data_IF_734243518930
#
_entry.id   IF_734243518930
#
_cell.length_a   1.000
_cell.length_b   1.000
_cell.length_c   1.000
_cell.angle_alpha   90.00
_cell.angle_beta   90.00
_cell.angle_gamma   90.00
#
_symmetry.space_group_name_H-M   'P 1'
#
loop_
_entity.id
_entity.type
_entity.pdbx_description
1 polymer ?
#
# COMPACT_ATOMS: atom_id res chain seq x y z
N UNK A 1 -11.77 -21.38 -5.34
CA UNK A 1 -10.81 -20.69 -5.53
C UNK A 1 -9.74 -20.63 -7.39
N UNK A 2 -10.39 -21.14 -8.27
CA UNK A 2 -9.66 -20.39 -9.69
C UNK A 2 -10.55 -18.81 -10.01
N UNK A 3 -12.20 -18.92 -9.62
CA UNK A 3 -12.95 -17.93 -9.65
C UNK A 3 -12.82 -16.76 -9.05
N UNK A 4 -12.22 -17.15 -7.64
CA UNK A 4 -11.86 -15.95 -6.85
C UNK A 4 -10.63 -15.29 -6.66
N UNK A 5 -9.79 -16.08 -7.09
CA UNK A 5 -8.28 -15.86 -7.61
C UNK A 5 -8.44 -14.69 -8.85
N UNK A 6 -9.34 -15.24 -10.31
CA UNK A 6 -9.42 -14.42 -11.35
C UNK A 6 -9.59 -12.70 -11.04
N UNK A 7 -11.49 -12.91 -10.40
CA UNK A 7 -12.05 -11.72 -9.72
C UNK A 7 -10.70 -10.61 -8.81
N UNK A 8 -10.09 -11.24 -7.82
CA UNK A 8 -8.70 -10.56 -7.17
C UNK A 8 -7.85 -9.95 -8.49
N UNK A 9 -7.80 -10.70 -9.58
CA UNK A 9 -6.89 -10.06 -10.74
C UNK A 9 -7.06 -9.28 -11.69
N UNK A 10 -8.54 -8.85 -11.16
CA UNK A 10 -9.09 -7.44 -12.18
C UNK A 10 -8.47 -6.20 -11.88
N UNK A 11 -8.28 -5.54 -12.97
CA UNK A 11 -7.68 -4.07 -12.76
C UNK A 11 -8.23 -3.00 -12.00
N UNK A 12 -9.93 -3.25 -12.33
CA UNK A 12 -10.62 -2.62 -11.13
C UNK A 12 -10.05 -2.64 -9.33
N UNK A 13 -10.18 -3.50 -9.21
CA UNK A 13 -10.01 -3.83 -7.68
C UNK A 13 -8.43 -3.65 -7.30
N UNK A 14 -7.30 -3.73 -8.50
CA UNK A 14 -6.38 -2.83 -7.92
C UNK A 14 -6.48 -1.14 -7.22
N UNK A 15 -7.19 -0.58 -8.28
CA UNK A 15 -7.32 0.57 -8.21
C UNK A 15 -8.12 1.21 -7.31
N UNK A 16 -9.33 0.48 -7.04
CA UNK A 16 -10.25 0.68 -5.56
C UNK A 16 -9.88 0.01 -4.86
N UNK A 17 -9.40 -1.09 -4.06
CA UNK A 17 -8.65 -1.97 -3.21
C UNK A 17 -6.96 -1.50 -2.52
N UNK A 18 -6.56 -1.25 -3.68
CA UNK A 18 -5.49 -0.70 -3.15
C UNK A 18 -5.25 0.52 -2.28
N UNK A 19 -5.44 1.33 -2.65
CA UNK A 19 -5.95 2.78 -1.78
C UNK A 19 -6.63 2.58 -0.39
N UNK A 20 -7.73 1.90 -0.47
CA UNK A 20 -8.09 1.01 0.87
C UNK A 20 -7.14 0.62 1.46
N UNK A 21 -6.34 -0.62 1.47
CA UNK A 21 -5.62 -1.31 2.37
C UNK A 21 -4.61 -0.36 2.69
N UNK A 22 -3.91 0.75 2.21
CA UNK A 22 -3.12 1.66 2.55
C UNK A 22 -3.61 1.85 3.79
N UNK A 23 -4.09 2.84 4.27
CA UNK A 23 -5.33 3.31 5.02
C UNK A 23 -6.05 2.61 5.97
N UNK A 24 -6.51 1.47 5.50
CA UNK A 24 -7.94 0.36 6.44
C UNK A 24 -7.06 0.18 8.15
N UNK A 25 -6.18 -0.42 8.43
CA UNK A 25 -5.68 -0.72 9.81
C UNK A 25 -5.87 0.65 10.25
N UNK A 26 -4.70 1.71 10.31
CA UNK A 26 -5.20 3.37 10.57
C UNK A 26 -6.40 3.82 11.21
N UNK A 27 -7.08 3.62 10.04
CA UNK A 27 -8.61 3.80 10.13
C UNK A 27 -9.28 3.05 10.68
N UNK A 28 -9.20 1.86 11.18
CA UNK A 28 -9.72 0.90 12.02
C UNK A 28 -9.53 0.73 13.37
N UNK A 29 -8.79 0.76 13.54
CA UNK A 29 -7.87 0.87 15.41
C UNK A 29 -8.16 2.82 15.92
N UNK A 30 -7.82 3.54 14.85
CA UNK A 30 -8.33 5.21 15.23
C UNK A 30 -10.00 4.95 15.72
N UNK A 31 -10.72 4.30 14.69
CA UNK A 31 -12.40 4.38 15.09
C UNK A 31 -12.52 3.46 16.00
N UNK A 32 -12.04 2.46 16.98
CA UNK A 32 -11.94 1.48 17.62
C UNK A 32 -11.31 3.07 19.51
N UNK A 33 -10.58 3.41 19.10
CA UNK A 33 -10.71 4.12 20.63
C UNK A 33 -11.12 5.59 20.59
N UNK A 34 -12.16 5.58 19.82
CA UNK A 34 -13.20 6.89 19.92
C UNK A 34 -15.27 6.56 20.43
N UNK A 35 -15.33 7.18 20.29
CA UNK A 35 -17.13 6.47 20.82
C UNK A 35 -17.38 7.56 19.42
N UNK A 36 -17.09 8.84 18.47
CA UNK A 36 -17.66 9.56 17.48
C UNK A 36 -16.92 9.13 16.60
N UNK A 37 -16.82 8.61 15.48
CA UNK A 37 -16.49 8.54 14.14
C UNK A 37 -16.02 9.35 13.33
N UNK A 38 -15.30 9.67 12.99
CA UNK A 38 -14.80 11.14 12.15
C UNK A 38 -15.11 10.01 10.43
N UNK A 39 -16.47 9.98 9.48
CA UNK A 39 -16.34 9.25 8.72
C UNK A 39 -15.92 10.41 7.71
N UNK A 40 -16.38 11.27 7.56
CA UNK A 40 -15.52 12.22 6.51
C UNK A 40 -14.21 12.60 6.26
N UNK A 41 -13.69 12.64 7.48
CA UNK A 41 -11.70 12.57 7.20
C UNK A 41 -11.73 10.80 6.53
N UNK A 42 -11.93 9.86 7.14
CA UNK A 42 -11.73 8.85 6.04
C UNK A 42 -12.20 8.77 4.65
N UNK A 43 -13.40 9.19 4.17
CA UNK A 43 -13.80 9.25 2.60
C UNK A 43 -12.80 10.48 2.12
N UNK A 44 -12.73 11.35 3.05
CA UNK A 44 -12.03 12.35 2.32
C UNK A 44 -10.27 11.74 1.91
N UNK A 45 -9.98 11.38 2.65
CA UNK A 45 -8.27 10.87 2.71
C UNK A 45 -8.95 9.35 1.96
N UNK A 46 -9.59 8.49 1.66
CA UNK A 46 -9.61 7.58 0.41
C UNK A 46 -9.47 8.28 -0.91
N UNK A 47 -10.34 9.07 -0.79
CA UNK A 47 -10.34 9.92 -2.15
C UNK A 47 -9.00 10.51 -2.49
N UNK A 48 -7.42 11.28 -2.03
CA UNK A 48 -6.76 11.64 -1.86
C UNK A 48 -5.66 10.52 -2.12
N UNK A 49 -6.08 9.36 -1.31
CA UNK A 49 -5.18 8.39 -2.03
C UNK A 49 -5.59 7.57 -3.13
N UNK A 50 -6.90 7.36 -3.56
CA UNK A 50 -7.18 6.96 -4.99
C UNK A 50 -6.92 8.04 -5.86
N UNK A 51 -7.30 8.96 -5.62
CA UNK A 51 -6.56 10.03 -6.79
C UNK A 51 -4.90 10.01 -6.85
N UNK A 52 -4.11 10.06 -6.35
CA UNK A 52 -2.86 9.97 -5.69
C UNK A 52 -2.83 8.90 -7.02
N UNK A 53 -2.98 6.96 -6.36
CA UNK A 53 -2.72 6.12 -7.20
C UNK A 53 -2.92 6.45 -8.55
N UNK A 54 -3.84 7.21 -9.11
CA UNK A 54 -4.60 7.73 -10.70
C UNK A 54 -3.63 8.26 -11.03
N UNK A 55 -2.87 9.50 -10.36
CA UNK A 55 -2.02 10.42 -10.82
C UNK A 55 -0.90 9.93 -11.28
N UNK A 56 -0.17 8.66 -9.95
CA UNK A 56 1.19 8.03 -10.35
C UNK A 56 1.26 7.10 -11.30
N UNK A 57 -0.26 6.26 -11.81
CA UNK A 57 -0.24 6.01 -12.76
C UNK A 57 -0.05 6.33 -13.93
N UNK A 58 -0.92 7.94 -14.12
CA UNK A 58 -0.88 8.53 -15.37
C UNK A 58 0.32 8.85 -15.86
N UNK A 59 1.60 9.40 -14.52
CA UNK A 59 2.84 9.74 -14.72
C UNK A 59 3.95 8.76 -14.95
N UNK A 60 3.27 7.64 -14.97
CA UNK A 60 4.02 6.58 -15.56
C UNK A 60 3.68 6.03 -16.88
N UNK A 61 2.49 6.28 -16.96
CA UNK A 61 2.39 5.83 -18.83
C UNK A 61 3.06 7.08 -19.68
N UNK A 62 3.32 8.19 -19.05
CA UNK A 62 3.76 9.74 -19.62
C UNK A 62 5.23 9.40 -19.76
N UNK A 63 6.04 9.04 -18.01
CA UNK A 63 7.29 9.00 -18.28
C UNK A 63 8.16 7.74 -18.77
N UNK A 64 7.36 6.67 -18.36
CA UNK A 64 8.30 5.45 -18.43
C UNK A 64 7.64 4.75 -19.85
N UNK A 65 6.70 4.63 -20.40
CA UNK A 65 6.00 3.83 -21.23
C UNK A 65 5.65 5.33 -22.69
N UNK A 66 6.25 6.03 -22.33
CA UNK A 66 5.88 7.10 -23.26
C UNK A 66 4.32 7.25 -24.90
N UNK A 67 3.78 7.02 -23.38
CA UNK A 67 2.23 7.07 -24.21
C UNK A 67 1.83 8.60 -23.68
N UNK A 68 0.90 8.96 -25.22
CA UNK A 68 0.28 10.31 -24.58
C UNK A 68 -1.01 10.43 -23.86
N UNK A 69 -0.63 11.13 -22.76
CA UNK A 69 -1.56 11.18 -21.86
C UNK A 69 -2.30 12.35 -21.53
N UNK A 70 -3.40 12.40 -22.26
CA UNK A 70 -4.33 13.80 -21.94
C UNK A 70 -3.41 14.27 -21.19
N UNK A 71 -3.45 15.44 -21.12
CA UNK A 71 -2.96 16.78 -20.12
C UNK A 71 -3.88 17.13 -19.09
N UNK A 72 -5.19 17.31 -19.84
CA UNK A 72 -6.77 17.36 -19.26
C UNK A 72 -6.95 16.63 -18.06
N UNK A 73 -6.45 15.44 -18.00
CA UNK A 73 -7.33 14.72 -17.16
C UNK A 73 -6.32 14.68 -16.10
N UNK A 74 -4.96 14.94 -16.04
CA UNK A 74 -3.90 15.09 -15.07
C UNK A 74 -4.45 16.16 -14.15
N UNK A 75 -4.61 17.33 -14.87
CA UNK A 75 -5.19 18.68 -14.25
C UNK A 75 -6.43 18.56 -13.38
N UNK A 76 -7.19 17.75 -14.19
CA UNK A 76 -8.40 17.56 -13.12
C UNK A 76 -8.20 16.76 -12.00
N UNK A 77 -7.72 15.73 -12.28
CA UNK A 77 -6.80 15.02 -11.28
C UNK A 77 -6.27 15.36 -9.95
N UNK A 78 -5.22 16.41 -10.19
CA UNK A 78 -4.88 16.95 -9.36
C UNK A 78 -5.31 18.44 -8.92
N UNK A 79 -6.21 18.66 -9.31
CA UNK A 79 -7.06 19.69 -8.85
C UNK A 79 -8.19 18.84 -7.93
N UNK A 80 -8.86 18.13 -8.27
CA UNK A 80 -9.54 17.46 -7.49
C UNK A 80 -8.61 16.90 -5.93
N UNK A 81 -7.04 16.43 -6.53
CA UNK A 81 -6.20 16.52 -4.95
C UNK A 81 -6.07 17.29 -4.24
N UNK A 82 -5.90 18.75 -4.72
CA UNK A 82 -5.60 19.96 -4.54
C UNK A 82 -7.10 20.30 -2.84
N UNK A 83 -7.85 20.27 -3.47
CA UNK A 83 -9.31 20.44 -3.22
C UNK A 83 -9.75 19.82 -2.11
N UNK A 84 -9.65 18.14 -2.50
CA UNK A 84 -9.58 17.71 -1.15
C UNK A 84 -8.59 17.13 -0.06
N UNK A 85 -7.57 17.76 -0.43
CA UNK A 85 -6.38 17.74 0.55
C UNK A 85 -6.73 19.10 1.38
N UNK A 86 -7.41 20.26 0.65
CA UNK A 86 -7.42 21.69 1.24
C UNK A 86 -8.45 21.65 2.31
N UNK A 87 -9.40 20.36 2.04
CA UNK A 87 -10.47 20.06 3.04
C UNK A 87 -10.24 19.24 3.88
N UNK A 88 -9.30 18.60 4.23
CA UNK A 88 -9.08 17.41 5.15
C UNK A 88 -8.21 18.12 6.19
N UNK A 89 -7.23 18.91 6.00
CA UNK A 89 -5.86 19.68 6.46
C UNK A 89 -6.89 20.44 7.41
N UNK A 90 -8.31 21.05 7.15
CA UNK A 90 -8.92 21.80 8.27
C UNK A 90 -9.43 21.00 9.25
N UNK A 91 -10.01 19.50 9.19
CA UNK A 91 -10.35 18.68 10.10
C UNK A 91 -9.09 17.27 10.95
N UNK A 92 -7.98 17.50 10.31
CA UNK A 92 -6.85 16.41 10.83
C UNK A 92 -5.52 17.55 11.71
N UNK A 93 -4.98 16.63 12.54
CA UNK A 93 -3.68 17.37 13.12
C UNK A 93 -2.59 18.05 12.63
N UNK A 94 -1.70 18.56 12.87
CA UNK A 94 -1.60 19.63 12.12
C UNK A 94 0.08 18.85 11.81
N UNK A 95 0.61 18.01 12.32
CA UNK A 95 1.85 17.01 11.87
C UNK A 95 0.86 15.39 10.94
N UNK A 96 -0.35 15.48 10.86
CA UNK A 96 -0.11 14.54 10.02
C UNK A 96 -0.58 15.33 8.82
N UNK A 97 -0.85 16.80 8.70
CA UNK A 97 -0.97 17.54 7.59
C UNK A 97 0.34 17.65 7.06
N UNK A 98 1.47 17.75 7.58
CA UNK A 98 2.75 17.90 7.09
C UNK A 98 2.87 16.83 6.54
N UNK A 99 2.26 15.41 6.85
CA UNK A 99 2.81 14.06 6.22
C UNK A 99 2.44 13.88 5.50
N UNK A 100 0.85 14.32 5.31
CA UNK A 100 0.00 14.37 3.74
C UNK A 100 0.75 15.07 2.79
N UNK A 101 1.42 16.39 3.47
CA UNK A 101 2.03 17.26 2.27
C UNK A 101 3.70 16.74 1.82
N UNK A 102 4.19 16.11 3.09
CA UNK A 102 5.23 14.98 1.93
C UNK A 102 4.97 13.75 1.14
N UNK A 103 3.66 13.46 1.52
CA UNK A 103 3.33 12.01 0.47
C UNK A 103 2.96 12.93 -0.55
N UNK A 104 2.11 13.97 -0.92
CA UNK A 104 1.66 14.53 -1.90
C UNK A 104 3.20 15.11 -3.04
N UNK A 105 3.99 16.50 -1.85
CA UNK A 105 4.95 16.09 -2.78
C UNK A 105 6.12 14.85 -3.18
N UNK A 106 6.14 13.79 -2.78
CA UNK A 106 6.88 12.66 -3.03
C UNK A 106 6.51 12.14 -4.28
N UNK A 107 4.63 12.03 -4.35
CA UNK A 107 4.02 11.53 -5.71
C UNK A 107 5.13 12.48 -6.98
N UNK A 108 5.12 13.14 -7.29
CA UNK A 108 5.70 14.88 -8.04
C UNK A 108 7.44 14.17 -7.73
N UNK A 109 7.70 14.20 -7.02
CA UNK A 109 9.50 14.01 -7.11
C UNK A 109 9.61 12.50 -7.46
N UNK A 110 8.91 11.52 -7.03
CA UNK A 110 8.88 10.34 -8.08
C UNK A 110 9.23 10.53 -9.49
N UNK A 111 8.80 11.36 -9.84
CA UNK A 111 8.69 11.24 -11.67
C UNK A 111 9.96 12.92 -12.16
N UNK A 112 10.04 13.37 -11.65
CA UNK A 112 10.51 15.17 -11.59
C UNK A 112 10.94 15.74 -10.16
N UNK A 113 12.27 16.54 -10.62
CA UNK A 113 12.99 16.73 -12.24
C UNK A 113 13.98 15.34 -12.66
N UNK A 114 14.21 14.19 -11.86
CA UNK A 114 14.31 12.91 -12.00
C UNK A 114 13.55 11.76 -12.01
N UNK A 115 13.76 10.98 -12.64
CA UNK A 115 13.00 9.94 -12.65
C UNK A 115 13.37 8.48 -11.63
N UNK A 116 13.27 8.92 -10.99
CA UNK A 116 13.81 7.94 -8.97
C UNK A 116 12.73 6.51 -9.25
N UNK A 117 11.51 6.58 -9.79
CA UNK A 117 10.24 5.45 -9.43
C UNK A 117 11.05 3.98 -10.33
N UNK A 118 12.49 3.75 -10.53
CA UNK A 118 12.79 2.68 -10.74
C UNK A 118 14.13 2.11 -10.48
N UNK A 119 14.10 2.91 -9.29
CA UNK A 119 15.45 2.99 -8.64
C UNK A 119 14.83 2.06 -6.89
N UNK A 120 15.60 1.43 -6.23
CA UNK A 120 16.40 1.22 -4.78
C UNK A 120 14.97 1.92 -3.85
N UNK A 121 15.95 3.27 -3.92
CA UNK A 121 14.72 4.69 -3.36
C UNK A 121 13.59 4.69 -3.40
N UNK A 122 12.87 4.63 -4.74
CA UNK A 122 11.38 4.41 -4.58
C UNK A 122 11.37 3.18 -4.28
N UNK A 123 11.50 1.96 -3.83
CA UNK A 123 10.74 0.90 -3.24
C UNK A 123 11.08 1.14 -1.50
N UNK A 124 12.07 2.22 -1.07
CA UNK A 124 11.93 2.00 0.36
C UNK A 124 11.08 3.07 0.21
N UNK A 125 11.02 4.27 -0.01
CA UNK A 125 10.23 5.90 -0.07
C UNK A 125 8.61 5.26 -0.64
N UNK A 126 8.34 4.22 -1.35
CA UNK A 126 6.87 3.87 -1.98
C UNK A 126 6.30 3.15 -0.39
N UNK A 127 7.66 1.81 -0.24
CA UNK A 127 7.27 0.88 1.39
C UNK A 127 6.89 1.76 2.50
N UNK A 128 7.25 2.82 3.07
CA UNK A 128 7.59 3.86 3.60
C UNK A 128 6.20 5.04 3.73
N UNK A 129 5.68 5.53 2.50
CA UNK A 129 4.51 6.12 2.06
C UNK A 129 3.38 5.50 2.71
N UNK A 130 3.34 4.33 1.89
CA UNK A 130 2.51 3.33 1.87
C UNK A 130 2.17 2.59 3.12
N UNK A 131 2.91 2.04 3.74
CA UNK A 131 3.09 1.18 4.44
C UNK A 131 3.15 1.73 6.05
N UNK A 132 3.60 3.44 6.01
CA UNK A 132 3.53 3.71 7.43
C UNK A 132 2.58 5.24 7.36
N UNK A 133 3.18 6.43 6.57
CA UNK A 133 2.73 7.34 6.60
C UNK A 133 1.31 7.71 6.33
N UNK A 134 0.60 6.61 5.17
CA UNK A 134 -1.06 7.11 5.22
C UNK A 134 -1.46 6.29 6.25
N UNK A 135 -1.05 5.12 7.14
CA UNK A 135 -1.48 4.52 8.01
C UNK A 135 -1.70 5.35 9.08
N UNK A 136 -0.82 6.08 9.35
CA UNK A 136 -0.36 7.41 10.75
C UNK A 136 -1.18 7.96 10.65
N UNK A 137 -1.44 8.63 9.42
CA UNK A 137 -2.39 9.90 8.61
C UNK A 137 -3.83 9.19 8.97
N UNK A 138 -4.03 8.21 8.39
CA UNK A 138 -5.71 7.19 8.79
C UNK A 138 -5.98 7.46 10.68
N UNK A 139 -4.97 7.14 11.30
CA UNK A 139 -5.30 7.24 12.61
C UNK A 139 -5.44 8.17 13.10
N UNK A 140 -4.44 9.43 12.78
CA UNK A 140 -4.48 10.37 13.58
C UNK A 140 -5.87 11.42 12.65
N UNK A 141 -6.48 10.90 11.99
CA UNK A 141 -7.38 11.60 10.96
C UNK A 141 -9.02 10.93 11.97
N UNK A 142 -8.72 9.75 13.14
CA UNK A 142 -9.58 9.67 13.76
C UNK A 142 -9.53 10.04 15.23
N UNK A 143 -8.24 9.96 15.19
CA UNK A 143 -8.03 10.10 16.75
C UNK A 143 -7.07 11.46 17.53
N UNK A 144 -7.00 12.39 16.44
CA UNK A 144 -6.05 13.93 16.51
C UNK A 144 -5.02 13.51 17.07
N UNK A 145 -4.06 12.30 17.36
CA UNK A 145 -2.42 12.43 18.02
C UNK A 145 -1.93 10.85 17.28
N UNK A 146 -0.85 10.82 17.40
CA UNK A 146 -0.69 10.03 17.04
C UNK A 146 1.51 9.41 19.03
N UNK A 147 0.08 8.34 18.85
CA UNK A 147 1.05 7.22 20.46
C UNK A 147 2.50 6.43 19.65
N UNK A 148 3.23 6.56 20.38
CA UNK A 148 4.21 5.87 19.86
C UNK A 148 4.62 4.34 20.49
N UNK A 149 2.88 3.54 20.75
CA UNK A 149 2.66 2.34 20.87
C UNK A 149 2.03 2.27 19.35
N UNK A 150 1.17 3.27 18.56
CA UNK A 150 0.57 2.77 17.46
C UNK A 150 1.29 3.00 16.10
N UNK A 151 2.44 4.13 16.46
CA UNK A 151 4.15 3.71 15.47
C UNK A 151 4.30 2.22 15.22
N UNK A 152 4.63 1.53 16.33
CA UNK A 152 5.09 0.07 16.52
C UNK A 152 4.04 -0.72 15.90
N UNK A 153 2.81 -0.79 15.88
CA UNK A 153 1.50 -1.77 15.07
C UNK A 153 2.00 -1.53 13.89
N UNK A 154 2.43 -0.16 13.30
CA UNK A 154 2.58 -0.02 12.04
C UNK A 154 3.92 -1.02 11.24
N UNK A 155 4.49 -1.38 11.59
CA UNK A 155 5.79 -1.93 11.64
C UNK A 155 5.45 -4.00 10.37
N UNK A 156 4.69 -4.60 10.98
CA UNK A 156 3.94 -5.47 9.71
C UNK A 156 3.08 -5.04 8.73
N UNK A 157 3.00 -4.00 8.93
CA UNK A 157 2.31 -3.11 7.13
C UNK A 157 3.13 -2.74 6.59
N UNK A 158 4.27 -2.02 7.15
CA UNK A 158 5.70 -1.78 6.37
C UNK A 158 6.23 -2.58 5.57
N UNK A 159 6.82 -3.89 7.07
CA UNK A 159 7.30 -4.83 6.53
C UNK A 159 6.49 -5.61 4.52
N UNK A 160 5.29 -5.70 5.14
CA UNK A 160 4.61 -6.07 4.01
C UNK A 160 4.71 -5.53 3.06
N UNK A 161 4.13 -4.93 3.12
CA UNK A 161 4.69 -3.47 1.97
C UNK A 161 5.80 -3.19 1.25
N UNK A 162 7.19 -3.61 1.98
CA UNK A 162 7.93 -3.63 1.62
C UNK A 162 8.58 -5.18 0.58
N UNK A 163 7.95 -5.89 0.79
CA UNK A 163 7.81 -7.36 0.19
C UNK A 163 7.09 -7.02 -0.94
N UNK A 164 6.25 -6.80 -1.68
CA UNK A 164 5.26 -6.20 -2.34
C UNK A 164 5.94 -5.28 -3.22
N UNK A 165 6.70 -3.99 -2.73
CA UNK A 165 6.88 -3.08 -3.59
C UNK A 165 8.17 -3.59 -4.38
N UNK A 166 9.22 -4.26 -3.74
CA UNK A 166 10.39 -5.07 -3.94
C UNK A 166 10.03 -6.06 -5.24
N UNK A 167 9.06 -6.73 -4.86
CA UNK A 167 8.58 -7.79 -6.19
C UNK A 167 7.55 -7.38 -7.60
N UNK A 168 7.27 -5.81 -6.47
CA UNK A 168 6.36 -5.23 -8.16
C UNK A 168 7.70 -4.77 -8.95
N UNK A 169 8.60 -3.99 -8.38
CA UNK A 169 9.53 -3.38 -9.41
C UNK A 169 10.13 -3.96 -10.23
N UNK A 170 10.87 -5.71 -9.97
CA UNK A 170 11.68 -6.52 -10.53
C UNK A 170 10.65 -7.08 -11.53
N UNK A 171 8.80 -7.33 -10.78
CA UNK A 171 7.98 -7.54 -11.93
C UNK A 171 8.11 -6.81 -13.13
N UNK A 172 7.45 -5.11 -13.03
CA UNK A 172 7.77 -4.75 -13.88
C UNK A 172 9.08 -4.08 -14.70
N UNK A 173 10.33 -4.54 -14.45
CA UNK A 173 11.32 -4.62 -15.04
C UNK A 173 11.30 -5.91 -16.15
N UNK A 174 10.88 -6.52 -15.90
CA UNK A 174 10.16 -7.55 -16.93
C UNK A 174 9.52 -7.41 -18.29
N UNK A 175 8.86 -6.55 -17.80
CA UNK A 175 7.69 -5.71 -18.73
C UNK A 175 8.18 -5.03 -19.72
N UNK A 176 9.17 -3.98 -19.15
CA UNK A 176 9.65 -3.01 -20.08
C UNK A 176 10.91 -2.76 -20.61
N UNK A 177 11.53 -3.93 -20.79
CA UNK A 177 13.12 -4.54 -21.25
C UNK A 177 14.15 -3.57 -20.62
N UNK A 178 14.25 -2.74 -19.60
CA UNK A 178 15.26 -1.97 -19.36
C UNK A 178 15.73 -2.81 -17.99
N UNK A 179 16.95 -3.53 -17.91
CA UNK A 179 17.43 -3.74 -16.56
C UNK A 179 18.11 -3.01 -15.77
N UNK A 180 17.13 -2.94 -14.46
CA UNK A 180 18.55 -2.37 -13.40
C UNK A 180 19.73 -2.82 -13.25
N UNK A 181 20.78 -2.08 -13.14
CA UNK A 181 22.04 -2.62 -12.13
C UNK A 181 22.02 -3.50 -10.90
N UNK A 182 20.75 -4.14 -10.64
CA UNK A 182 20.65 -4.95 -9.32
C UNK A 182 21.87 -6.42 -9.51
N UNK A 183 22.61 -6.95 -8.97
CA UNK A 183 23.32 -8.15 -8.17
C UNK A 183 22.55 -9.44 -8.57
N UNK A 184 22.71 -10.05 -9.90
CA UNK A 184 22.46 -11.40 -10.33
C UNK A 184 21.38 -11.92 -9.51
N UNK A 185 21.90 -12.11 -8.12
CA UNK A 185 21.54 -13.22 -7.18
C UNK A 185 20.35 -12.72 -6.42
N UNK A 186 19.99 -11.31 -6.46
CA UNK A 186 19.06 -10.71 -6.27
C UNK A 186 18.10 -11.26 -7.45
N UNK A 187 18.38 -10.81 -8.01
CA UNK A 187 17.08 -10.38 -9.80
C UNK A 187 16.91 -12.13 -9.86
N UNK A 188 17.25 -13.15 -8.94
CA UNK A 188 17.06 -14.76 -9.15
C UNK A 188 16.25 -15.15 -8.43
N UNK A 189 16.54 -14.99 -7.25
CA UNK A 189 15.60 -15.03 -5.82
C UNK A 189 14.69 -13.97 -5.69
N UNK A 190 14.47 -13.11 -5.70
CA UNK A 190 13.27 -12.17 -5.89
C UNK A 190 12.24 -12.51 -4.99
N UNK A 191 11.36 -13.23 -5.54
CA UNK A 191 10.33 -13.73 -5.00
C UNK A 191 10.29 -14.94 -3.35
N UNK A 192 11.78 -15.47 -3.11
CA UNK A 192 12.33 -15.92 -2.15
C UNK A 192 12.27 -14.74 -0.92
N UNK A 193 13.07 -13.81 -1.68
CA UNK A 193 13.36 -13.01 -0.54
C UNK A 193 11.53 -11.87 -0.33
N UNK A 194 11.59 -11.82 -1.14
CA UNK A 194 9.64 -11.36 -0.76
C UNK A 194 9.21 -12.21 0.08
N UNK A 195 9.01 -13.57 -0.22
CA UNK A 195 8.22 -14.35 0.54
C UNK A 195 8.99 -14.54 2.15
N UNK A 196 10.16 -14.00 2.32
CA UNK A 196 10.82 -14.38 3.62
C UNK A 196 10.21 -12.90 4.23
N UNK A 197 11.01 -12.01 3.67
CA UNK A 197 9.72 -10.43 4.30
C UNK A 197 8.57 -10.51 4.79
N UNK A 198 7.44 -11.28 3.88
CA UNK A 198 6.26 -11.21 4.23
C UNK A 198 5.49 -12.32 5.34
N UNK A 199 6.84 -13.28 5.71
CA UNK A 199 6.48 -14.36 6.70
C UNK A 199 7.11 -13.64 7.95
N UNK A 200 8.17 -12.65 7.68
CA UNK A 200 8.29 -11.87 8.78
C UNK A 200 7.47 -10.56 9.58
N UNK A 201 7.11 -10.15 8.44
CA UNK A 201 5.87 -9.26 8.53
C UNK A 201 4.93 -9.75 9.61
N UNK A 202 4.35 -10.86 8.88
CA UNK A 202 3.62 -12.29 9.09
C UNK A 202 3.85 -12.37 11.04
N UNK A 203 4.33 -12.94 11.31
CA UNK A 203 4.85 -13.28 12.68
C UNK A 203 5.24 -12.38 13.47
N UNK A 204 5.77 -11.07 12.88
CA UNK A 204 5.75 -9.68 13.95
C UNK A 204 3.93 -9.09 14.12
N UNK A 205 3.39 -9.56 13.03
CA UNK A 205 2.10 -8.98 13.29
C UNK A 205 1.53 -9.68 14.05
N UNK A 206 1.41 -10.83 14.47
CA UNK A 206 0.77 -11.99 15.56
C UNK A 206 1.36 -11.81 16.55
N UNK A 207 2.50 -11.21 16.75
CA UNK A 207 2.94 -10.79 17.65
C UNK A 207 2.66 -9.99 18.42
N UNK A 208 1.79 -8.68 17.88
CA UNK A 208 1.78 -7.32 17.69
C UNK A 208 0.13 -7.83 18.52
N UNK A 209 -0.74 -8.81 17.97
CA UNK A 209 -2.27 -9.25 18.12
C UNK A 209 -2.00 -9.95 19.91
N UNK A 210 -1.08 -10.55 20.06
CA UNK A 210 -0.97 -11.18 21.41
C UNK A 210 -1.23 -11.19 22.57
N UNK A 211 -2.07 -9.64 23.13
CA UNK A 211 -2.82 -9.73 24.12
C UNK A 211 -4.16 -9.65 24.04
N UNK A 212 -4.65 -9.32 22.79
CA UNK A 212 -5.95 -9.62 22.86
C UNK A 212 -7.25 -10.19 23.64
N UNK A 213 -7.99 -9.43 23.95
CA UNK A 213 -8.82 -10.32 25.20
C UNK A 213 -9.41 -11.34 24.74
N UNK A 214 -9.59 -11.54 23.27
CA UNK A 214 -10.70 -12.71 22.81
C UNK A 214 -9.70 -14.15 22.44
N UNK A 215 -10.96 -14.88 21.60
CA UNK A 215 -10.39 -16.16 21.14
C UNK A 215 -9.00 -16.08 19.95
N UNK A 216 -8.30 -16.78 20.39
CA UNK A 216 -7.01 -16.66 19.72
C UNK A 216 -7.36 -17.03 17.93
N UNK A 217 -8.37 -17.40 17.61
CA UNK A 217 -8.86 -18.45 16.55
C UNK A 217 -8.45 -16.90 15.42
N UNK A 218 -9.04 -15.84 15.28
CA UNK A 218 -8.82 -14.69 14.30
C UNK A 218 -7.17 -14.87 13.91
N UNK A 219 -6.41 -14.74 15.44
CA UNK A 219 -4.68 -14.40 14.76
C UNK A 219 -4.55 -16.12 14.37
N UNK A 220 -4.69 -16.94 14.61
CA UNK A 220 -4.56 -18.18 13.77
C UNK A 220 -5.11 -18.13 12.66
N UNK A 221 -6.33 -17.30 12.15
CA UNK A 221 -6.46 -17.56 10.85
C UNK A 221 -5.74 -16.09 9.85
N UNK A 222 -5.39 -14.97 10.25
CA UNK A 222 -4.81 -14.10 10.24
C UNK A 222 -3.45 -14.73 9.69
N UNK A 223 -2.44 -15.40 11.03
CA UNK A 223 -1.99 -16.13 10.03
C UNK A 223 -1.33 -17.34 8.96
N UNK A 224 -2.76 -18.38 9.13
CA UNK A 224 -2.91 -19.41 8.12
C UNK A 224 -3.36 -18.44 6.57
N UNK A 225 -4.01 -17.22 7.14
CA UNK A 225 -4.39 -16.67 5.64
C UNK A 225 -3.19 -16.07 4.79
N UNK A 226 -2.76 -15.08 5.61
CA UNK A 226 -1.78 -14.39 5.48
C UNK A 226 -0.64 -15.89 4.80
N UNK A 227 -0.25 -16.24 5.07
CA UNK A 227 0.92 -17.61 4.81
C UNK A 227 -0.12 -17.81 3.50
N UNK A 228 -1.02 -18.76 3.37
CA UNK A 228 -1.64 -18.83 2.06
C UNK A 228 -1.48 -17.96 0.33
N UNK A 229 -2.11 -16.50 0.89
CA UNK A 229 -1.67 -15.58 -0.18
C UNK A 229 -0.19 -15.31 -0.10
N UNK A 230 0.41 -15.59 0.71
CA UNK A 230 1.78 -14.49 0.57
C UNK A 230 2.92 -15.95 -0.20
N UNK A 231 2.22 -17.18 -0.39
CA UNK A 231 2.69 -17.83 -1.31
C UNK A 231 2.79 -18.18 -2.57
N UNK A 232 1.64 -17.05 -3.20
CA UNK A 232 1.40 -16.50 -4.43
C UNK A 232 2.39 -15.77 -5.08
N UNK A 233 3.28 -15.33 -4.17
CA UNK A 233 4.66 -14.72 -4.48
C UNK A 233 5.55 -15.71 -5.20
N UNK A 234 5.74 -16.79 -4.90
CA UNK A 234 6.24 -17.47 -5.55
C UNK A 234 5.91 -17.99 -7.10
N UNK A 235 5.10 -17.51 -7.56
CA UNK A 235 4.45 -18.03 -8.60
C UNK A 235 5.02 -17.45 -9.84
N UNK A 236 6.11 -18.13 -10.91
CA UNK A 236 6.60 -17.17 -11.67
C UNK A 236 5.55 -17.16 -12.72
N UNK A 237 5.75 -15.81 -13.44
CA UNK A 237 4.95 -15.63 -14.59
C UNK A 237 6.24 -15.53 -15.69
N UNK A 238 5.31 -16.12 -16.98
CA UNK A 238 6.23 -16.05 -18.16
C UNK A 238 5.67 -15.59 -19.36
N UNK A 239 4.41 -14.69 -19.39
CA UNK A 239 3.67 -14.20 -20.30
C UNK A 239 3.58 -12.46 -19.36
N UNK A 240 3.60 -11.50 -20.30
CA UNK A 240 3.01 -9.70 -19.81
C UNK A 240 1.84 -10.03 -19.24
N UNK A 241 0.94 -10.77 -19.87
CA UNK A 241 -0.56 -11.07 -19.22
C UNK A 241 -0.68 -11.36 -18.02
N UNK A 242 0.12 -12.51 -17.52
CA UNK A 242 0.37 -13.13 -16.05
C UNK A 242 1.02 -12.40 -15.28
N UNK A 243 1.81 -11.34 -15.69
CA UNK A 243 2.50 -10.29 -15.11
C UNK A 243 1.46 -9.25 -14.83
N UNK A 244 0.95 -9.34 -15.73
CA UNK A 244 -0.05 -7.64 -15.25
C UNK A 244 -1.01 -8.42 -13.95
N UNK A 245 -1.45 -10.17 -14.00
CA UNK A 245 -2.37 -10.31 -13.07
C UNK A 245 -1.73 -10.32 -12.06
N UNK A 246 -0.28 -11.09 -12.11
CA UNK A 246 0.18 -10.58 -10.81
C UNK A 246 0.35 -9.39 -10.52
N UNK A 247 0.57 -8.41 -10.73
CA UNK A 247 0.40 -7.16 -10.17
C UNK A 247 -1.25 -6.73 -10.02
N UNK A 248 -1.63 -7.43 -10.56
CA UNK A 248 -3.26 -6.29 -9.67
C UNK A 248 -3.38 -7.15 -8.15
N UNK A 249 -2.72 -8.62 -8.34
CA UNK A 249 -3.29 -9.48 -7.13
C UNK A 249 -2.66 -8.72 -6.35
N UNK A 250 -1.44 -7.71 -5.79
CA UNK A 250 -0.72 -7.45 -4.53
C UNK A 250 -1.65 -6.59 -4.14
N UNK A 251 -2.57 -5.50 -4.20
CA UNK A 251 -3.22 -4.94 -3.79
C UNK A 251 -4.15 -5.79 -3.25
N UNK A 252 -4.57 -6.96 -3.79
CA UNK A 252 -5.19 -7.52 -2.96
C UNK A 252 -4.82 -8.46 -1.86
N UNK A 253 -3.86 -8.75 -2.16
CA UNK A 253 -2.53 -9.48 -0.94
C UNK A 253 -2.16 -8.27 0.35
N UNK A 254 -1.92 -7.13 -0.34
CA UNK A 254 -2.05 -6.18 0.86
C UNK A 254 -3.59 -5.83 1.46
N UNK A 255 -4.20 -5.56 1.18
CA UNK A 255 -6.16 -5.72 1.42
C UNK A 255 -6.14 -6.73 2.81
N UNK A 256 -6.04 -7.96 2.24
CA UNK A 256 -6.55 -9.11 3.01
C UNK A 256 -5.47 -8.95 4.43
N UNK A 257 -4.21 -8.83 4.04
CA UNK A 257 -3.13 -8.65 5.01
C UNK A 257 -3.54 -7.47 6.46
N UNK A 258 -3.63 -6.15 5.66
CA UNK A 258 -4.35 -5.19 6.56
C UNK A 258 -5.64 -5.21 7.21
N UNK A 259 -6.12 -6.02 6.75
CA UNK A 259 -7.82 -6.48 6.97
C UNK A 259 -7.56 -7.46 8.10
N UNK A 260 -7.38 -8.27 7.85
CA UNK A 260 -7.13 -9.52 8.76
C UNK A 260 -6.22 -9.30 10.15
N UNK A 261 -4.99 -8.37 10.09
CA UNK A 261 -4.52 -7.91 10.90
C UNK A 261 -4.99 -7.01 11.78
N UNK A 262 -5.26 -6.31 11.16
CA UNK A 262 -6.72 -5.20 11.63
C UNK A 262 -8.10 -6.22 12.93
N UNK A 263 -8.80 -7.06 12.08
CA UNK A 263 -9.52 -7.75 12.88
C UNK A 263 -8.48 -8.93 14.21
N UNK A 264 -7.48 -9.23 13.54
CA UNK A 264 -6.31 -10.19 14.53
C UNK A 264 -6.01 -9.24 15.75
N UNK A 265 -5.69 -7.70 15.37
CA UNK A 265 -5.16 -6.92 16.66
C UNK A 265 -6.57 -6.58 17.40
N UNK A 266 -8.13 -6.03 17.07
CA UNK A 266 -8.84 -5.98 17.35
C UNK A 266 -9.92 -7.10 18.35
N UNK A 267 -9.38 -8.20 18.36
CA UNK A 267 -9.85 -9.76 18.95
C UNK A 267 -9.07 -10.42 19.31
#
# INVERSE_FOLDING_TARGET
MAQLIKKLQNPYVKILLAPLAFILFGTIVGMTELTTKHWLNFILLYIIVLVSELVSHFFDLEKNRSQTVARSILIVLDSILLITTLLLVRYIYWPASIMLATYLAYLHFQYFPYNISKSGYAVFLNTFFQGFVLNAIAYTAQTQHLTSHFIKLLLPLTLMSLAINFEDILLYQSLVFKRLTLPRVITRHHSLIALSISLVATVIGIYFSLPSHSFYLVQILFGVATVCFALLLLVTTKTIHEIQNKLNFFGSIHLIFALLYSLSYLF
#
